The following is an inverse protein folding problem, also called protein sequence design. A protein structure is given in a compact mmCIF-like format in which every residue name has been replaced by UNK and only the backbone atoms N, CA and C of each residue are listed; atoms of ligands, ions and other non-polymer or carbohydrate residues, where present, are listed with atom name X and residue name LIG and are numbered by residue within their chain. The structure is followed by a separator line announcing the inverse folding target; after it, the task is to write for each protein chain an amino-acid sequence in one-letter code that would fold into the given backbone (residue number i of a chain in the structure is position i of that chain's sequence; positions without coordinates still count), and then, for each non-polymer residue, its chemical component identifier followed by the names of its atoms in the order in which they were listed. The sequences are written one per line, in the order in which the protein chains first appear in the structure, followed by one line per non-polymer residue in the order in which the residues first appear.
data_IF_059359702700
#
_entry.id   IF_059359702700
#
_cell.length_a   1.000
_cell.length_b   1.000
_cell.length_c   1.000
_cell.angle_alpha   90.00
_cell.angle_beta   90.00
_cell.angle_gamma   90.00
#
_symmetry.space_group_name_H-M   'P 1'
#
loop_
_entity.id
_entity.type
_entity.pdbx_description
1 polymer ?
#
# COMPACT_ATOMS: atom_id res chain seq x y z
N UNK A 1 22.70 -77.36 -62.03
CA UNK A 1 22.62 -75.47 -62.55
C UNK A 1 21.96 -74.90 -60.60
N UNK A 2 22.73 -74.24 -59.72
CA UNK A 2 21.94 -73.94 -58.82
C UNK A 2 22.11 -72.45 -58.59
N UNK A 3 20.72 -71.78 -58.90
CA UNK A 3 20.43 -70.82 -58.39
C UNK A 3 20.81 -69.77 -57.08
N UNK A 4 21.91 -69.11 -56.86
CA UNK A 4 21.42 -68.35 -55.55
C UNK A 4 21.00 -67.45 -55.33
N UNK A 5 19.77 -67.11 -55.06
CA UNK A 5 19.12 -65.76 -54.63
C UNK A 5 20.08 -65.21 -53.39
N UNK A 6 20.74 -64.06 -53.65
CA UNK A 6 21.10 -63.20 -52.29
C UNK A 6 20.41 -62.24 -51.84
N UNK A 7 19.69 -62.42 -50.81
CA UNK A 7 18.91 -60.89 -49.89
C UNK A 7 19.79 -59.98 -49.64
N UNK A 8 19.77 -58.61 -49.68
CA UNK A 8 19.93 -57.90 -49.76
C UNK A 8 19.50 -56.69 -48.16
N UNK A 9 19.68 -57.00 -47.33
CA UNK A 9 19.18 -56.24 -45.82
C UNK A 9 19.15 -54.17 -46.36
N UNK A 10 18.21 -53.72 -46.43
CA UNK A 10 18.62 -52.36 -47.18
C UNK A 10 18.37 -52.27 -45.75
N UNK A 11 19.07 -51.30 -44.90
CA UNK A 11 19.36 -50.73 -43.50
C UNK A 11 19.36 -49.72 -43.53
N UNK A 12 19.16 -48.81 -44.50
CA UNK A 12 19.01 -47.24 -44.82
C UNK A 12 17.26 -46.89 -44.68
N UNK A 13 16.50 -47.14 -44.23
CA UNK A 13 15.35 -47.20 -44.00
C UNK A 13 15.37 -46.67 -42.88
N UNK A 14 15.54 -47.75 -41.60
CA UNK A 14 15.78 -48.23 -40.30
C UNK A 14 16.54 -46.98 -39.21
N UNK A 15 17.84 -46.40 -40.16
CA UNK A 15 18.25 -45.02 -39.58
C UNK A 15 17.56 -43.84 -39.80
N UNK A 16 16.83 -43.45 -40.73
CA UNK A 16 15.97 -42.22 -41.35
C UNK A 16 15.04 -42.45 -40.39
N UNK A 17 14.39 -43.36 -39.82
CA UNK A 17 13.38 -43.23 -38.82
C UNK A 17 13.56 -42.65 -37.69
N UNK A 18 14.73 -43.52 -36.84
CA UNK A 18 15.30 -43.04 -35.34
C UNK A 18 15.59 -41.92 -35.50
N UNK A 19 16.20 -40.76 -36.33
CA UNK A 19 16.80 -39.40 -36.37
C UNK A 19 15.72 -38.85 -36.80
N UNK A 20 14.36 -39.26 -37.50
CA UNK A 20 13.26 -38.24 -37.06
C UNK A 20 12.46 -38.09 -36.09
N UNK A 21 12.30 -39.36 -35.31
CA UNK A 21 11.74 -39.40 -33.86
C UNK A 21 12.50 -38.74 -32.95
N UNK A 22 13.77 -38.82 -32.98
CA UNK A 22 14.66 -37.93 -32.30
C UNK A 22 14.87 -36.45 -31.80
N UNK A 23 14.57 -35.88 -33.05
CA UNK A 23 14.44 -34.35 -33.88
C UNK A 23 12.89 -33.69 -33.21
N UNK A 24 11.69 -34.71 -33.87
CA UNK A 24 10.44 -34.31 -33.24
C UNK A 24 10.38 -34.28 -32.02
N UNK A 25 10.59 -35.08 -31.06
CA UNK A 25 10.79 -35.21 -29.57
C UNK A 25 11.62 -33.58 -28.52
N UNK A 26 12.97 -33.51 -29.22
CA UNK A 26 13.67 -32.27 -28.75
C UNK A 26 12.82 -31.31 -29.37
N UNK A 27 12.34 -30.82 -30.43
CA UNK A 27 11.10 -29.62 -30.39
C UNK A 27 10.26 -29.60 -29.94
N UNK A 28 9.34 -30.48 -29.13
CA UNK A 28 7.92 -30.19 -28.94
C UNK A 28 8.91 -30.33 -26.92
N UNK A 29 10.01 -30.89 -26.57
CA UNK A 29 10.66 -30.20 -25.16
C UNK A 29 10.72 -29.09 -25.17
N UNK A 30 11.60 -28.25 -26.08
CA UNK A 30 11.62 -27.21 -26.55
C UNK A 30 10.58 -26.29 -26.35
N UNK A 31 9.69 -26.87 -27.27
CA UNK A 31 8.09 -25.73 -27.27
C UNK A 31 7.78 -25.79 -25.61
N UNK A 32 7.59 -27.04 -24.85
CA UNK A 32 7.08 -27.23 -24.09
C UNK A 32 7.92 -26.35 -22.62
N UNK A 33 9.16 -26.09 -22.59
CA UNK A 33 9.85 -25.90 -21.72
C UNK A 33 9.80 -23.89 -22.09
N UNK A 34 9.59 -23.47 -23.56
CA UNK A 34 9.07 -22.25 -23.90
C UNK A 34 7.53 -21.57 -23.25
N UNK A 35 7.01 -23.02 -23.49
CA UNK A 35 5.72 -22.29 -23.11
C UNK A 35 5.06 -22.48 -21.34
N UNK A 36 6.15 -23.38 -20.40
CA UNK A 36 6.34 -23.01 -19.39
C UNK A 36 6.91 -21.60 -18.41
N UNK A 37 7.87 -21.47 -19.52
CA UNK A 37 8.78 -20.07 -19.33
C UNK A 37 7.34 -18.75 -19.16
N UNK A 38 6.56 -18.52 -20.04
CA UNK A 38 5.85 -17.54 -20.31
C UNK A 38 4.90 -17.65 -19.33
N UNK A 39 4.63 -17.87 -18.02
CA UNK A 39 3.36 -17.86 -17.03
C UNK A 39 3.89 -17.25 -15.48
N UNK A 40 4.86 -16.99 -15.74
CA UNK A 40 5.53 -16.28 -14.60
C UNK A 40 5.18 -14.42 -14.81
N UNK A 41 3.74 -14.33 -15.04
CA UNK A 41 3.38 -13.09 -15.35
C UNK A 41 3.23 -12.71 -14.09
N UNK A 42 3.83 -11.75 -13.66
CA UNK A 42 3.93 -11.19 -12.25
C UNK A 42 2.47 -10.74 -12.16
N UNK A 43 1.65 -11.13 -11.42
CA UNK A 43 0.01 -10.88 -11.18
C UNK A 43 0.37 -9.07 -11.23
N UNK A 44 0.04 -8.25 -11.62
CA UNK A 44 -0.44 -6.92 -11.25
C UNK A 44 -1.42 -7.14 -10.56
N UNK A 45 -1.00 -6.96 -8.66
CA UNK A 45 -2.01 -6.75 -8.01
C UNK A 45 -3.05 -5.12 -8.17
N UNK A 46 -4.07 -5.20 -8.66
CA UNK A 46 -5.25 -4.66 -8.88
C UNK A 46 -5.35 -3.72 -7.51
N UNK A 47 -6.05 -2.54 -7.52
CA UNK A 47 -6.25 -2.10 -6.20
C UNK A 47 -7.72 -3.04 -5.75
N UNK A 48 -8.07 -2.92 -4.54
CA UNK A 48 -9.43 -3.96 -3.80
C UNK A 48 -9.86 -2.72 -2.83
N UNK A 49 -11.30 -2.79 -2.52
CA UNK A 49 -11.56 -1.67 -1.52
C UNK A 49 -10.95 -2.30 -0.32
N UNK A 50 -10.26 -1.07 0.66
CA UNK A 50 -10.20 -1.35 1.88
C UNK A 50 -11.47 -1.29 2.89
N UNK A 51 -12.04 -0.51 1.88
CA UNK A 51 -13.72 0.17 2.59
C UNK A 51 -14.65 0.18 1.94
N UNK A 52 -15.61 -0.87 2.12
CA UNK A 52 -16.96 -1.55 1.45
C UNK A 52 -18.13 -0.46 1.13
N UNK A 53 -18.06 0.97 1.67
CA UNK A 53 -18.68 1.77 1.40
C UNK A 53 -20.47 1.72 2.44
N UNK A 54 -20.26 0.34 3.32
CA UNK A 54 -21.63 0.01 3.76
C UNK A 54 -21.39 -0.46 5.33
N UNK A 55 -20.24 -0.63 5.97
CA UNK A 55 -19.61 -1.45 6.94
C UNK A 55 -18.51 -1.17 7.48
N UNK A 56 -18.35 -1.35 8.61
CA UNK A 56 -16.78 -1.46 9.05
C UNK A 56 -16.33 -3.05 9.57
N UNK A 57 -16.70 -3.88 8.44
CA UNK A 57 -16.35 -5.25 8.85
C UNK A 57 -14.71 -5.00 8.22
N UNK A 58 -13.70 -6.01 8.74
CA UNK A 58 -12.55 -5.78 8.70
C UNK A 58 -11.91 -4.91 9.40
N UNK A 59 -12.33 -3.86 10.08
CA UNK A 59 -12.24 -2.73 10.87
C UNK A 59 -11.95 -3.45 12.26
N UNK A 60 -11.27 -2.75 13.22
CA UNK A 60 -11.11 -3.13 14.45
C UNK A 60 -10.58 -1.59 15.88
N UNK A 61 -10.96 -1.63 16.80
CA UNK A 61 -10.44 -0.43 17.46
C UNK A 61 -12.02 0.23 17.66
N UNK A 62 -11.72 1.42 17.67
CA UNK A 62 -12.59 2.55 18.53
C UNK A 62 -14.13 2.56 17.58
N UNK A 63 -15.03 1.56 17.38
CA UNK A 63 -15.69 1.79 16.25
C UNK A 63 -16.82 2.45 16.66
N UNK A 64 -16.81 3.16 17.60
CA UNK A 64 -18.04 3.90 18.43
C UNK A 64 -17.94 5.52 18.41
N UNK A 65 -17.00 6.00 17.50
CA UNK A 65 -16.59 6.92 17.14
C UNK A 65 -16.27 7.19 15.34
N UNK A 66 -16.71 6.21 14.94
CA UNK A 66 -16.73 5.89 13.35
C UNK A 66 -17.73 5.68 12.67
N UNK A 67 -18.97 6.62 12.14
CA UNK A 67 -19.83 5.94 11.42
C UNK A 67 -19.37 5.82 10.36
N UNK A 68 -20.59 4.66 9.26
CA UNK A 68 -20.96 4.60 8.52
C UNK A 68 -21.71 5.54 8.06
N UNK A 69 -21.84 6.25 7.02
CA UNK A 69 -23.05 6.99 6.54
C UNK A 69 -22.77 7.74 4.58
N UNK A 70 -24.00 7.37 4.36
CA UNK A 70 -23.41 8.07 2.98
C UNK A 70 -22.12 7.16 2.07
N UNK A 71 -21.78 6.07 2.16
CA UNK A 71 -20.79 5.40 1.66
C UNK A 71 -19.50 6.33 1.96
N UNK A 72 -19.36 6.61 3.58
CA UNK A 72 -18.13 7.01 3.54
C UNK A 72 -18.20 7.04 4.75
N UNK A 73 -16.95 7.09 6.04
CA UNK A 73 -16.38 6.59 7.42
C UNK A 73 -16.45 7.93 7.60
N UNK A 74 -17.23 8.46 8.81
CA UNK A 74 -17.70 9.92 9.16
C UNK A 74 -16.67 9.41 10.98
N UNK A 75 -16.25 10.02 11.09
CA UNK A 75 -15.24 10.66 12.87
C UNK A 75 -16.78 11.73 13.62
N UNK A 76 -17.42 10.92 14.28
CA UNK A 76 -18.10 11.51 15.54
C UNK A 76 -17.60 12.12 16.23
N UNK A 77 -17.82 13.60 16.56
CA UNK A 77 -17.04 14.15 17.38
C UNK A 77 -18.11 13.77 18.99
N UNK A 78 -19.69 13.37 18.67
CA UNK A 78 -20.18 13.43 19.75
C UNK A 78 -20.71 12.25 20.33
N UNK A 79 -19.87 10.98 19.65
CA UNK A 79 -19.55 10.21 20.08
C UNK A 79 -18.40 9.41 20.49
N UNK A 80 -17.41 10.79 21.30
CA UNK A 80 -16.19 10.58 21.83
C UNK A 80 -15.30 10.67 21.39
N UNK A 81 -15.29 10.58 19.67
CA UNK A 81 -14.56 11.08 18.64
C UNK A 81 -13.12 11.09 18.25
N UNK A 82 -12.25 10.27 19.33
CA UNK A 82 -11.44 10.22 19.88
C UNK A 82 -10.74 8.57 19.89
N UNK A 83 -9.58 8.14 19.82
CA UNK A 83 -9.35 6.99 19.59
C UNK A 83 -9.35 6.37 17.93
N UNK A 84 -8.29 5.30 17.65
CA UNK A 84 -8.02 5.11 16.59
C UNK A 84 -8.96 3.46 15.53
N UNK A 85 -9.23 3.66 14.43
CA UNK A 85 -10.02 2.64 13.96
C UNK A 85 -8.50 2.03 12.77
N UNK A 86 -8.35 0.83 12.91
CA UNK A 86 -7.36 0.26 12.45
C UNK A 86 -8.12 -1.11 11.20
N UNK A 87 -7.15 -1.24 10.21
CA UNK A 87 -7.67 -2.63 9.48
C UNK A 87 -7.52 -3.76 10.30
N UNK A 88 -8.30 -4.75 10.13
CA UNK A 88 -8.22 -6.03 10.93
C UNK A 88 -6.58 -6.87 10.09
N UNK A 89 -6.87 -6.69 9.03
CA UNK A 89 -5.28 -7.26 8.49
C UNK A 89 -4.30 -6.34 8.65
N UNK A 90 -2.90 -7.06 8.78
CA UNK A 90 -2.04 -6.20 8.05
C UNK A 90 -1.62 -6.06 7.15
N UNK A 91 -0.85 -5.13 6.36
CA UNK A 91 -0.18 -4.69 5.43
C UNK A 91 1.24 -4.62 5.76
N UNK A 92 1.85 -5.27 4.66
CA UNK A 92 3.39 -4.89 4.79
C UNK A 92 3.55 -3.55 3.62
N UNK A 93 4.31 -3.76 2.39
CA UNK A 93 4.22 -2.70 1.31
C UNK A 93 2.89 -2.64 0.56
N UNK A 94 2.37 -1.57 0.30
CA UNK A 94 1.60 -1.18 -0.40
C UNK A 94 1.23 0.12 -1.11
N UNK A 95 0.47 0.35 -2.08
CA UNK A 95 -0.06 1.63 -2.70
C UNK A 95 -1.24 1.71 -2.10
N UNK A 96 -1.79 2.89 -0.82
CA UNK A 96 -3.54 3.73 -0.36
C UNK A 96 -3.53 4.21 -0.92
N UNK A 97 -5.04 4.60 -1.63
CA UNK A 97 -5.51 5.94 -2.17
C UNK A 97 -6.66 5.88 -1.51
N UNK A 98 -6.92 7.29 -0.95
CA UNK A 98 -8.24 7.80 -0.65
C UNK A 98 -8.63 8.96 -0.95
N UNK A 99 -10.01 9.19 -0.22
CA UNK A 99 -10.63 10.79 -0.97
C UNK A 99 -10.81 10.93 1.16
N UNK A 100 -10.09 12.09 1.23
CA UNK A 100 -11.08 12.82 2.92
C UNK A 100 -11.54 14.23 2.61
N UNK A 101 -12.31 14.71 3.54
CA UNK A 101 -12.55 15.81 3.97
C UNK A 101 -12.74 16.57 5.34
N UNK A 102 -11.69 17.81 5.08
CA UNK A 102 -11.71 18.42 6.27
C UNK A 102 -12.39 19.09 6.95
N UNK A 103 -12.81 19.77 8.38
CA UNK A 103 -13.82 20.17 8.64
C UNK A 103 -12.91 21.61 9.03
N UNK A 104 -12.71 22.66 9.53
CA UNK A 104 -12.32 23.99 9.76
C UNK A 104 -11.45 23.17 11.41
N UNK A 105 -10.02 22.88 11.21
CA UNK A 105 -9.14 23.10 12.55
C UNK A 105 -9.37 22.01 12.52
N UNK A 106 -9.79 20.58 12.02
CA UNK A 106 -9.77 19.40 12.10
C UNK A 106 -8.42 18.59 12.12
N UNK A 107 -8.07 17.83 13.28
CA UNK A 107 -7.13 16.98 12.98
C UNK A 107 -7.21 15.56 13.45
N UNK A 108 -6.71 14.75 12.29
CA UNK A 108 -6.12 13.61 12.32
C UNK A 108 -4.92 12.87 11.92
N UNK A 109 -4.96 11.41 11.74
CA UNK A 109 -4.05 10.80 11.48
C UNK A 109 -4.01 9.54 10.63
N UNK A 110 -3.42 9.55 9.78
CA UNK A 110 -3.07 8.31 8.94
C UNK A 110 -1.71 7.28 9.42
N UNK A 111 -2.63 6.15 10.33
CA UNK A 111 -1.42 5.09 10.73
C UNK A 111 -1.26 4.10 10.16
N UNK A 112 0.46 3.94 9.96
CA UNK A 112 0.62 2.92 8.97
C UNK A 112 1.82 1.66 9.39
N UNK A 113 1.56 0.59 9.37
CA UNK A 113 2.60 -0.67 10.36
C UNK A 113 2.46 -0.21 11.82
N UNK A 114 0.78 0.21 12.59
CA UNK A 114 0.51 0.21 13.96
C UNK A 114 0.36 -1.44 13.89
N UNK A 115 0.87 -1.25 15.52
CA UNK A 115 0.46 -2.12 16.24
C UNK A 115 -1.10 -1.58 16.94
N UNK A 116 -2.08 -2.37 17.31
CA UNK A 116 -3.37 -1.82 18.07
C UNK A 116 -3.03 -1.12 19.45
N UNK A 117 -2.22 -1.31 19.80
CA UNK A 117 -1.54 -0.76 21.05
C UNK A 117 -0.55 0.48 20.80
N UNK A 118 -0.73 0.96 22.16
CA UNK A 118 0.32 2.49 21.85
C UNK A 118 0.02 3.26 21.02
N UNK A 119 1.25 4.38 21.14
CA UNK A 119 0.95 6.34 19.69
C UNK A 119 1.15 5.68 18.65
N UNK A 120 0.56 5.42 18.00
CA UNK A 120 0.47 5.15 16.52
C UNK A 120 1.92 5.60 15.85
N UNK A 121 2.10 7.12 16.40
CA UNK A 121 3.22 7.89 15.80
C UNK A 121 4.43 7.38 16.35
N UNK A 122 4.96 6.71 17.27
CA UNK A 122 5.83 6.53 17.84
C UNK A 122 5.98 4.77 17.64
N UNK A 123 4.75 4.31 17.85
CA UNK A 123 5.26 2.56 17.76
C UNK A 123 4.69 2.13 16.54
N UNK A 124 4.13 2.84 15.66
CA UNK A 124 4.08 2.53 14.15
C UNK A 124 4.81 3.60 12.96
N UNK A 125 3.62 4.08 12.50
CA UNK A 125 4.01 5.57 11.59
C UNK A 125 2.80 6.37 11.06
N UNK A 126 2.95 7.62 11.91
CA UNK A 126 2.17 8.45 11.73
C UNK A 126 2.09 9.76 10.43
N UNK A 127 0.80 9.92 9.16
CA UNK A 127 1.12 10.81 8.18
C UNK A 127 -0.10 11.69 8.89
N UNK A 128 0.53 13.11 9.07
CA UNK A 128 -0.58 13.95 9.39
C UNK A 128 -1.50 14.18 8.29
N UNK A 129 -2.91 14.30 8.82
CA UNK A 129 -3.68 14.87 8.30
C UNK A 129 -4.46 15.75 9.19
N UNK A 130 -4.18 17.72 8.55
CA UNK A 130 -4.50 18.26 9.14
C UNK A 130 -5.25 19.00 8.26
N UNK A 131 -6.24 20.42 9.01
CA UNK A 131 -5.89 21.82 8.50
C UNK A 131 -4.96 22.61 8.74
N UNK A 132 -4.21 22.78 7.42
CA UNK A 132 -3.36 23.61 7.41
C UNK A 132 -3.23 24.94 7.68
N UNK A 133 -4.05 25.43 7.74
CA UNK A 133 -4.76 27.10 7.40
C UNK A 133 -5.40 27.59 8.81
N UNK A 134 -5.59 26.57 9.76
CA UNK A 134 -6.37 26.97 10.87
C UNK A 134 -5.21 27.75 11.47
N UNK A 135 -6.20 28.71 12.28
CA UNK A 135 -4.89 29.48 12.84
C UNK A 135 -4.66 28.98 14.40
N UNK A 136 -5.14 28.35 15.02
CA UNK A 136 -4.57 27.35 16.28
C UNK A 136 -3.59 26.29 15.75
N UNK A 137 -2.86 26.26 14.22
CA UNK A 137 -2.13 25.25 13.97
C UNK A 137 -0.72 26.31 13.34
N UNK A 138 -0.99 27.54 13.33
CA UNK A 138 0.06 28.60 12.97
C UNK A 138 1.40 28.67 13.06
N UNK A 139 1.43 27.68 14.74
CA UNK A 139 3.09 27.79 14.92
C UNK A 139 3.53 26.58 15.55
N UNK A 140 3.15 25.55 14.46
CA UNK A 140 3.24 23.77 14.69
C UNK A 140 5.04 24.01 14.07
N UNK A 141 5.54 23.20 14.13
CA UNK A 141 6.80 22.73 13.55
C UNK A 141 6.09 22.24 12.11
N UNK A 142 7.55 22.05 10.88
CA UNK A 142 7.02 21.22 9.68
C UNK A 142 6.54 20.30 9.45
N UNK A 143 7.38 19.51 10.26
CA UNK A 143 6.92 17.86 10.60
C UNK A 143 5.46 17.74 11.36
N UNK A 144 4.61 18.62 11.80
CA UNK A 144 3.53 18.35 12.54
C UNK A 144 2.17 18.52 11.21
N UNK A 145 2.40 19.55 10.04
CA UNK A 145 1.46 19.82 9.32
C UNK A 145 1.05 18.56 8.31
N UNK A 146 -0.09 18.37 7.37
CA UNK A 146 -0.47 17.50 6.73
C UNK A 146 0.19 16.65 5.97
N UNK A 147 0.04 15.81 5.90
CA UNK A 147 1.27 14.78 4.92
C UNK A 147 2.48 14.60 5.53
N UNK A 148 2.90 15.11 6.18
CA UNK A 148 4.03 14.99 7.11
C UNK A 148 4.02 13.74 8.36
N UNK A 149 5.63 12.47 7.75
CA UNK A 149 5.79 11.93 8.60
C UNK A 149 5.73 12.30 10.30
N UNK A 150 5.19 12.27 10.68
CA UNK A 150 4.73 12.71 12.14
C UNK A 150 6.45 12.67 13.19
N UNK A 151 6.90 13.94 13.56
CA UNK A 151 8.26 13.66 14.08
C UNK A 151 9.64 13.48 13.44
N UNK A 152 9.43 13.00 11.99
CA UNK A 152 10.34 12.75 11.24
C UNK A 152 10.86 13.40 9.92
N UNK A 153 9.70 13.44 8.55
CA UNK A 153 9.75 13.96 7.59
C UNK A 153 8.97 14.68 7.31
N UNK A 154 9.25 16.58 6.81
CA UNK A 154 8.32 17.23 6.83
C UNK A 154 7.64 17.09 5.06
N UNK A 155 6.28 17.13 4.90
CA UNK A 155 5.35 17.13 3.38
C UNK A 155 5.66 19.01 2.95
N UNK A 156 5.51 19.23 1.69
CA UNK A 156 5.73 20.17 1.02
C UNK A 156 4.36 20.47 1.55
N UNK A 157 3.73 22.50 1.89
CA UNK A 157 2.61 22.65 2.01
C UNK A 157 1.94 23.07 0.60
N UNK A 158 0.59 23.65 1.13
CA UNK A 158 -0.05 24.89 -0.51
C UNK A 158 -0.61 23.82 -1.12
N UNK A 159 -1.51 22.46 -1.19
CA UNK A 159 -1.83 21.55 -1.73
C UNK A 159 -3.25 20.97 -1.37
N UNK A 160 -3.35 21.12 0.18
CA UNK A 160 -4.58 21.33 0.73
C UNK A 160 -5.88 21.95 -0.47
N UNK A 161 -6.69 21.63 -0.40
CA UNK A 161 -7.99 22.23 -0.72
C UNK A 161 -8.97 22.66 0.14
N UNK A 162 -9.53 24.08 0.21
CA UNK A 162 -10.05 23.89 1.51
C UNK A 162 -11.06 23.36 1.98
N UNK A 163 -11.37 23.93 3.28
CA UNK A 163 -11.80 23.03 4.43
C UNK A 163 -13.38 22.94 3.94
N UNK A 164 -14.15 21.30 3.98
CA UNK A 164 -15.54 21.26 3.05
C UNK A 164 -15.29 20.72 1.53
N UNK A 165 -14.10 20.86 0.99
CA UNK A 165 -13.88 20.26 -0.38
C UNK A 165 -13.22 18.80 -0.38
N UNK A 166 -13.50 18.03 -0.87
CA UNK A 166 -12.51 16.63 -1.17
C UNK A 166 -11.30 16.33 -1.56
N UNK A 167 -10.55 16.44 -0.62
CA UNK A 167 -9.03 15.78 -1.10
C UNK A 167 -8.78 14.45 -1.51
N UNK A 168 -7.62 14.34 -2.53
CA UNK A 168 -7.81 12.87 -3.16
C UNK A 168 -5.86 12.39 -2.42
N UNK A 169 -6.05 11.43 -1.41
CA UNK A 169 -4.58 11.23 -1.01
C UNK A 169 -3.89 10.24 -1.63
N UNK A 170 -2.92 9.75 -2.30
CA UNK A 170 -2.18 8.43 -2.21
C UNK A 170 -1.00 8.18 -1.55
N UNK A 171 -0.74 7.29 -0.71
CA UNK A 171 0.57 6.68 0.01
C UNK A 171 0.75 5.58 -0.06
N UNK A 172 2.49 5.91 -0.99
CA UNK A 172 3.13 4.44 -1.51
C UNK A 172 4.09 3.73 -0.56
N UNK A 173 3.97 2.69 0.64
CA UNK A 173 4.94 2.55 1.09
C UNK A 173 5.47 0.98 0.46
N UNK A 174 7.48 1.49 0.00
CA UNK A 174 7.63 0.05 0.01
C UNK A 174 8.75 -0.16 1.03
N UNK A 175 8.82 -0.38 1.86
CA UNK A 175 10.22 -0.05 3.41
C UNK A 175 11.04 -0.43 2.70
N UNK A 176 11.91 0.81 3.26
CA UNK A 176 12.05 1.40 3.91
C UNK A 176 11.47 3.41 3.03
N UNK A 177 10.71 3.18 1.81
CA UNK A 177 10.54 4.48 0.97
C UNK A 177 9.10 4.51 1.25
N UNK A 178 8.81 5.73 1.24
CA UNK A 178 7.54 6.38 1.49
C UNK A 178 7.76 7.68 0.28
N UNK A 179 6.28 7.65 -0.56
CA UNK A 179 5.82 8.54 -1.15
C UNK A 179 4.29 8.98 -0.81
N UNK A 180 3.97 10.24 -0.79
CA UNK A 180 2.49 10.84 -0.46
C UNK A 180 2.43 11.32 -1.98
N UNK A 181 1.11 11.54 -2.22
CA UNK A 181 0.56 12.46 -3.30
C UNK A 181 -1.07 13.10 -2.93
N UNK A 182 -0.97 14.47 -2.95
CA UNK A 182 -1.83 14.57 -2.46
C UNK A 182 -2.53 15.65 -3.88
N UNK A 183 -3.93 15.80 -4.03
CA UNK A 183 -4.12 15.85 -5.17
C UNK A 183 -3.32 16.14 -6.58
N UNK A 184 -2.84 14.70 -6.79
CA UNK A 184 -1.85 14.83 -7.98
C UNK A 184 -0.08 15.30 -7.47
N UNK A 185 -0.40 16.02 -6.44
CA UNK A 185 1.19 16.48 -6.34
C UNK A 185 2.16 15.84 -5.56
N UNK A 186 3.14 15.53 -5.65
CA UNK A 186 4.21 14.95 -4.72
C UNK A 186 4.70 15.77 -3.37
N UNK A 187 4.03 15.77 -2.53
CA UNK A 187 4.30 16.53 -0.93
C UNK A 187 5.33 15.69 -0.16
N UNK A 188 5.94 14.57 -0.37
CA UNK A 188 6.77 14.05 0.51
C UNK A 188 7.00 12.81 -0.51
N UNK A 189 8.32 12.41 -0.37
CA UNK A 189 9.25 11.20 -0.69
C UNK A 189 10.33 11.25 -0.26
N UNK A 190 10.72 9.83 0.35
CA UNK A 190 12.43 9.85 0.62
C UNK A 190 12.57 8.35 1.30
N UNK A 191 13.35 8.21 2.05
CA UNK A 191 13.83 6.48 2.85
C UNK A 191 13.48 7.24 4.34
N UNK A 192 12.95 7.09 5.13
CA UNK A 192 12.32 7.50 6.47
C UNK A 192 13.24 6.63 7.63
N UNK A 193 14.21 5.53 7.44
CA UNK A 193 15.63 4.96 8.23
C UNK A 193 16.54 5.74 7.66
N UNK A 194 16.48 6.58 6.27
CA UNK A 194 18.06 7.36 6.47
C UNK A 194 17.75 8.93 7.03
N UNK A 195 16.42 9.50 6.79
CA UNK A 195 15.90 10.40 7.51
C UNK A 195 15.93 10.69 8.87
N UNK A 196 15.89 9.56 9.39
CA UNK A 196 16.08 9.28 11.00
C UNK A 196 17.58 8.76 11.75
N UNK A 197 18.11 8.63 10.79
CA UNK A 197 19.32 8.07 11.14
C UNK A 197 20.23 8.69 11.74
N UNK A 198 20.36 10.22 11.95
CA UNK A 198 20.87 11.48 12.36
C UNK A 198 19.99 11.48 14.35
N UNK A 199 19.06 10.92 14.33
CA UNK A 199 17.67 11.44 15.37
C UNK A 199 16.78 11.80 14.35
N UNK A 200 15.48 11.72 14.92
CA UNK A 200 14.11 12.44 14.32
C UNK A 200 14.22 13.67 14.80
N UNK A 201 13.33 14.40 14.00
CA UNK A 201 12.47 16.31 14.14
C UNK A 201 12.12 16.60 15.50
N UNK A 202 11.52 15.60 16.30
CA UNK A 202 11.11 15.50 17.24
C UNK A 202 11.68 15.49 18.54
N UNK A 203 12.96 14.85 18.16
CA UNK A 203 14.29 14.17 19.28
C UNK A 203 13.53 13.67 19.67
N UNK A 204 12.54 12.37 19.69
CA UNK A 204 11.80 11.17 20.43
C UNK A 204 12.37 10.15 19.71
N UNK A 205 12.12 8.83 20.45
CA UNK A 205 12.20 7.60 20.19
C UNK A 205 11.01 7.15 18.91
N UNK A 206 11.29 6.62 17.83
CA UNK A 206 10.45 6.25 16.81
C UNK A 206 10.58 4.54 16.02
N UNK A 207 10.65 3.72 17.62
CA UNK A 207 10.40 2.41 17.57
C UNK A 207 10.05 1.92 16.42
N UNK A 208 8.65 1.92 15.89
CA UNK A 208 7.66 2.06 14.96
C UNK A 208 8.43 1.77 13.11
N UNK A 209 9.23 2.87 13.22
CA UNK A 209 9.89 3.15 12.17
C UNK A 209 10.76 1.95 11.57
N UNK A 210 11.06 0.75 12.24
CA UNK A 210 12.01 -0.27 12.06
C UNK A 210 10.31 -1.33 11.49
N UNK A 211 9.32 -1.02 11.89
CA UNK A 211 8.11 -2.13 11.63
C UNK A 211 8.33 -1.79 10.01
N UNK A 212 8.02 -3.27 9.44
CA UNK A 212 7.58 -3.62 7.59
C UNK A 212 6.52 -3.83 7.83
N UNK A 213 5.57 -4.51 8.67
CA UNK A 213 4.18 -4.96 8.63
C UNK A 213 3.62 -3.97 9.97
N UNK A 214 2.44 -4.22 9.71
CA UNK A 214 1.60 -4.00 10.73
C UNK A 214 0.03 -3.39 9.81
N UNK A 215 -1.07 -2.89 11.00
CA UNK A 215 -1.92 -1.80 10.99
C UNK A 215 -2.36 -1.17 9.95
N UNK A 216 -3.07 -0.28 8.91
CA UNK A 216 -3.37 0.86 8.61
C UNK A 216 -4.32 1.30 9.21
N UNK A 217 -4.52 2.64 9.69
CA UNK A 217 -5.47 2.90 10.77
C UNK A 217 -5.81 4.90 10.27
N UNK A 218 -7.35 5.14 11.06
CA UNK A 218 -7.65 6.20 10.77
C UNK A 218 -7.32 6.62 12.53
N UNK A 219 -6.67 7.79 12.57
CA UNK A 219 -5.99 8.37 14.25
C UNK A 219 -6.84 9.52 14.18
N UNK A 220 -8.46 8.67 15.17
CA UNK A 220 -9.12 10.29 15.64
C UNK A 220 -8.70 10.98 17.11
N UNK A 221 -8.51 12.53 16.64
CA UNK A 221 -8.49 13.35 17.26
C UNK A 221 -9.60 13.78 18.10
N UNK A 222 -10.90 13.67 17.48
CA UNK A 222 -12.09 14.29 18.14
C UNK A 222 -12.62 15.28 17.39
N UNK A 223 -11.79 15.14 16.27
CA UNK A 223 -12.60 16.78 15.02
C UNK A 223 -13.08 15.55 14.13
N UNK A 224 -14.63 16.23 13.63
CA UNK A 224 -15.25 15.86 12.41
C UNK A 224 -14.40 15.79 10.70
N UNK A 225 -13.66 14.63 10.66
CA UNK A 225 -13.37 14.16 9.75
C UNK A 225 -13.84 13.10 8.41
N UNK A 226 -13.84 13.27 7.37
CA UNK A 226 -14.79 12.41 6.52
C UNK A 226 -13.51 11.34 5.73
N UNK A 227 -14.03 9.94 5.34
CA UNK A 227 -13.42 9.66 4.30
C UNK A 227 -14.31 8.15 3.47
N UNK A 228 -13.70 8.50 2.26
CA UNK A 228 -14.41 7.53 1.20
C UNK A 228 -13.20 7.31 0.04
N UNK A 229 -13.65 6.15 -0.47
CA UNK A 229 -12.87 6.11 -2.07
C UNK A 229 -11.78 4.83 -1.29
N UNK A 230 -11.63 4.45 -0.59
CA UNK A 230 -10.49 4.04 0.35
C UNK A 230 -10.08 2.72 -0.60
N UNK A 231 -9.18 2.39 -1.08
CA UNK A 231 -8.62 1.30 -2.23
C UNK A 231 -7.00 1.11 -1.42
N UNK A 232 -6.42 0.20 -2.03
CA UNK A 232 -5.60 -0.72 -1.45
C UNK A 232 -5.02 -1.81 -2.72
N UNK A 233 -3.37 -1.99 -2.97
CA UNK A 233 -2.98 -2.42 -3.71
C UNK A 233 -1.87 -2.76 -3.09
N UNK A 234 -2.00 -4.04 -2.78
CA UNK A 234 -0.33 -4.72 -2.02
C UNK A 234 0.63 -5.12 -3.16
N UNK A 235 1.48 -4.76 -2.76
CA UNK A 235 3.18 -4.91 -3.19
C UNK A 235 4.02 -5.53 -2.87
N UNK A 236 4.78 -6.51 -4.19
CA UNK A 236 5.68 -7.96 -3.52
C UNK A 236 6.43 -7.28 -2.31
#
# INVERSE_FOLDING_TARGET
MKNSFRFVKDHSAFFAMKSSYQRTSRLLLILWLIFSAGVLQAQETEFSPLFDGKSLNGWVGNKSSYLVKDGMIVIEPKGGGGGNLYTEKEYGNFVLQFEFQLTPGANNGLGIHAPLEGDAAYVGKEFQILDNEAEKYAGLQAYQYHGSLYGVMPAKRGYLRPTGEWNQQEVRINHPFVTVILNGEVILEGNYLEASQSGTLDKKEHPGLARSRGHIGFLGHGDLVRFRHILIKELP
#
